data_IF_408777198917
#
_entry.id   IF_408777198917
#
_cell.length_a   1.000
_cell.length_b   1.000
_cell.length_c   1.000
_cell.angle_alpha   90.00
_cell.angle_beta   90.00
_cell.angle_gamma   90.00
#
_symmetry.space_group_name_H-M   'P 1'
#
loop_
_entity.id
_entity.type
_entity.pdbx_description
1 polymer ?
#
# COMPACT_ATOMS: atom_id res chain seq x y z
N UNK A 1 -20.46 13.48 -23.51
CA UNK A 1 -19.73 13.27 -21.82
C UNK A 1 -18.37 13.31 -21.97
N UNK A 2 -17.40 13.75 -21.29
CA UNK A 2 -16.33 13.84 -21.14
C UNK A 2 -15.75 12.85 -20.22
N UNK A 3 -15.07 12.42 -20.15
CA UNK A 3 -14.56 11.62 -19.14
C UNK A 3 -13.02 12.17 -19.26
N UNK A 4 -12.46 12.14 -18.33
CA UNK A 4 -10.92 12.99 -18.33
C UNK A 4 -10.52 12.51 -16.62
N UNK A 5 -8.97 11.80 -17.08
CA UNK A 5 -8.26 11.59 -15.67
C UNK A 5 -6.73 12.25 -16.39
N UNK A 6 -6.44 12.62 -14.76
CA UNK A 6 -4.57 13.08 -14.74
C UNK A 6 -4.40 13.14 -13.55
N UNK A 7 -2.78 12.02 -13.52
CA UNK A 7 -2.29 11.23 -12.24
C UNK A 7 -1.29 12.24 -12.61
N UNK A 8 -0.83 12.91 -11.79
CA UNK A 8 0.87 13.58 -11.49
C UNK A 8 1.96 13.25 -11.84
N UNK A 9 2.11 11.58 -11.07
CA UNK A 9 2.99 11.54 -11.13
C UNK A 9 3.22 9.79 -12.29
N UNK A 10 2.01 10.09 -12.70
CA UNK A 10 1.76 8.34 -13.46
C UNK A 10 1.26 8.62 -15.10
N UNK A 11 0.27 9.48 -14.97
CA UNK A 11 -0.75 9.16 -16.55
C UNK A 11 -1.68 10.20 -16.30
N UNK A 12 -2.08 10.48 -17.75
CA UNK A 12 -3.21 11.13 -17.98
C UNK A 12 -3.85 10.30 -19.38
N UNK A 13 -5.25 10.86 -19.26
CA UNK A 13 -6.11 9.82 -20.08
C UNK A 13 -7.72 11.06 -20.32
N UNK A 14 -8.60 11.05 -21.65
CA UNK A 14 -9.07 11.25 -21.86
C UNK A 14 -10.54 10.60 -22.88
N UNK A 15 -11.65 10.30 -22.36
CA UNK A 15 -12.62 9.33 -23.57
C UNK A 15 -13.67 10.73 -23.72
N UNK A 16 -14.18 10.83 -25.18
CA UNK A 16 -15.11 11.84 -25.49
C UNK A 16 -16.33 10.95 -25.92
N UNK A 17 -17.50 11.17 -25.53
CA UNK A 17 -18.38 9.89 -25.69
C UNK A 17 -19.83 11.13 -26.10
N UNK A 18 -20.40 10.85 -27.29
CA UNK A 18 -21.79 11.39 -27.40
C UNK A 18 -22.99 10.45 -28.28
N UNK A 19 -23.70 10.19 -27.37
CA UNK A 19 -25.48 9.41 -28.03
C UNK A 19 -24.69 8.18 -27.72
N UNK A 20 -24.14 7.85 -25.94
CA UNK A 20 -23.68 6.29 -25.81
C UNK A 20 -22.07 5.77 -26.36
N UNK A 21 -21.71 6.50 -27.50
CA UNK A 21 -20.68 5.95 -28.93
C UNK A 21 -19.20 6.74 -28.34
N UNK A 22 -18.40 6.37 -28.05
CA UNK A 22 -17.45 6.07 -28.26
C UNK A 22 -16.80 7.49 -29.13
N UNK A 23 -16.45 8.97 -28.99
CA UNK A 23 -15.36 9.45 -30.44
C UNK A 23 -14.61 9.32 -30.34
N UNK A 24 -13.94 9.55 -29.15
CA UNK A 24 -12.48 9.90 -29.38
C UNK A 24 -11.65 9.53 -27.61
N UNK A 25 -10.92 8.45 -27.83
CA UNK A 25 -9.69 8.53 -26.52
C UNK A 25 -8.60 9.04 -26.75
N UNK A 26 -7.90 8.80 -25.56
CA UNK A 26 -6.54 9.00 -25.78
C UNK A 26 -5.98 8.82 -24.23
N UNK A 27 -4.99 7.99 -24.17
CA UNK A 27 -4.39 8.21 -22.82
C UNK A 27 -2.65 8.07 -23.06
N UNK A 28 -1.70 8.44 -22.03
CA UNK A 28 -0.19 8.10 -21.86
C UNK A 28 0.20 8.17 -20.55
N UNK A 29 0.84 7.35 -20.40
CA UNK A 29 1.21 6.95 -18.87
C UNK A 29 3.10 7.19 -19.16
N UNK A 30 3.56 7.53 -17.70
CA UNK A 30 5.30 7.45 -17.74
C UNK A 30 5.54 7.05 -16.56
N UNK A 31 5.23 5.94 -16.11
CA UNK A 31 5.70 4.41 -15.13
C UNK A 31 6.23 4.23 -15.41
N UNK A 32 6.96 2.53 -15.19
CA UNK A 32 8.08 1.95 -15.35
C UNK A 32 8.38 1.94 -16.97
N UNK A 33 7.19 1.66 -17.63
CA UNK A 33 7.21 1.90 -19.28
C UNK A 33 6.69 2.96 -19.65
N UNK A 34 7.12 4.11 -20.58
CA UNK A 34 6.19 4.85 -20.48
C UNK A 34 5.55 4.54 -21.88
N UNK A 35 4.12 4.97 -22.44
CA UNK A 35 3.38 4.40 -23.08
C UNK A 35 2.71 5.64 -23.38
N UNK A 36 2.03 5.25 -24.99
CA UNK A 36 0.58 6.37 -25.75
C UNK A 36 -0.12 5.69 -26.13
N UNK A 37 -1.58 5.43 -26.05
CA UNK A 37 -2.40 4.69 -26.40
C UNK A 37 -3.47 5.76 -27.56
N UNK A 38 -3.31 6.19 -28.65
CA UNK A 38 -4.15 6.82 -29.57
C UNK A 38 -5.18 6.40 -30.56
N UNK A 39 -5.23 4.29 -30.13
CA UNK A 39 -6.05 3.65 -31.15
C UNK A 39 -7.55 4.23 -31.79
N UNK A 40 -8.06 5.10 -30.49
CA UNK A 40 -9.51 5.78 -30.51
C UNK A 40 -8.99 6.96 -30.16
N UNK A 41 -7.99 8.00 -30.92
CA UNK A 41 -7.80 9.21 -30.80
C UNK A 41 -8.44 9.95 -32.62
N UNK A 42 -9.17 10.73 -31.89
CA UNK A 42 -9.91 10.85 -33.20
C UNK A 42 -9.98 12.57 -33.27
N UNK A 43 -9.10 13.79 -33.46
CA UNK A 43 -8.70 15.10 -33.88
C UNK A 43 -10.06 15.66 -34.06
N UNK A 44 -10.97 15.20 -34.72
CA UNK A 44 -12.04 16.47 -35.57
C UNK A 44 -13.15 15.80 -34.63
N UNK A 45 -13.30 14.97 -33.86
CA UNK A 45 -14.09 15.18 -33.25
C UNK A 45 -14.50 16.32 -32.21
N UNK A 46 -13.43 16.48 -31.31
CA UNK A 46 -12.65 17.61 -30.58
C UNK A 46 -12.93 19.04 -30.83
N UNK A 47 -12.62 19.48 -32.84
CA UNK A 47 -12.68 20.66 -33.34
C UNK A 47 -13.61 21.58 -32.48
N UNK A 48 -14.95 20.67 -31.99
CA UNK A 48 -16.18 21.28 -31.97
C UNK A 48 -16.20 22.16 -30.26
N UNK A 49 -14.83 21.89 -29.25
CA UNK A 49 -14.45 22.07 -28.27
C UNK A 49 -13.11 23.14 -28.34
N UNK A 50 -12.12 23.04 -29.56
CA UNK A 50 -11.13 23.64 -29.87
C UNK A 50 -10.72 23.45 -31.06
N UNK A 51 -9.37 24.87 -31.76
CA UNK A 51 -9.46 24.12 -33.21
C UNK A 51 -8.24 23.47 -33.19
N UNK A 52 -8.63 22.41 -34.37
CA UNK A 52 -7.33 20.99 -34.81
C UNK A 52 -5.70 21.73 -34.47
N UNK A 53 -5.33 22.87 -34.77
CA UNK A 53 -3.67 22.97 -34.92
C UNK A 53 -3.78 23.38 -33.21
N UNK A 54 -4.45 23.79 -32.26
CA UNK A 54 -4.05 23.96 -31.07
C UNK A 54 -3.98 22.46 -29.94
N UNK A 55 -4.31 21.62 -30.45
CA UNK A 55 -4.66 20.38 -29.59
C UNK A 55 -3.35 18.82 -30.80
N UNK A 56 -3.31 19.30 -32.00
CA UNK A 56 -2.03 18.50 -32.59
C UNK A 56 -1.16 17.75 -31.70
N UNK A 57 -0.04 19.58 -31.18
CA UNK A 57 0.94 19.21 -30.28
C UNK A 57 0.81 18.58 -28.80
N UNK A 58 -0.74 18.55 -28.11
CA UNK A 58 -0.33 17.69 -26.62
C UNK A 58 -0.91 16.28 -27.33
N UNK A 59 -0.64 16.04 -27.97
CA UNK A 59 -0.52 13.85 -28.25
C UNK A 59 0.47 13.40 -28.99
N UNK A 60 1.83 13.95 -28.91
CA UNK A 60 2.85 13.56 -29.17
C UNK A 60 3.88 13.00 -28.30
N UNK A 61 4.67 12.01 -28.47
CA UNK A 61 5.90 11.49 -27.36
C UNK A 61 5.89 12.14 -26.38
N UNK A 62 6.04 10.79 -25.08
CA UNK A 62 5.44 11.87 -23.97
C UNK A 62 6.40 11.47 -22.98
N UNK A 63 7.51 12.08 -22.25
CA UNK A 63 8.22 11.90 -21.19
C UNK A 63 8.04 12.43 -20.41
N UNK A 64 8.59 12.36 -18.52
CA UNK A 64 8.02 12.34 -17.43
C UNK A 64 8.45 14.32 -17.31
N UNK A 65 9.75 14.58 -18.15
CA UNK A 65 9.79 16.10 -18.57
C UNK A 65 9.05 16.87 -19.28
N UNK A 66 8.53 16.31 -20.43
CA UNK A 66 7.60 17.22 -21.25
C UNK A 66 6.12 17.28 -20.52
N UNK A 67 5.61 16.43 -19.25
CA UNK A 67 4.36 16.29 -18.65
C UNK A 67 4.58 17.60 -17.56
N UNK A 68 6.01 17.68 -17.21
CA UNK A 68 6.40 18.81 -15.55
C UNK A 68 6.43 19.67 -16.38
N UNK A 69 7.30 20.26 -17.99
CA UNK A 69 7.67 21.52 -18.21
C UNK A 69 6.51 21.74 -18.92
N UNK A 70 5.96 21.03 -19.96
CA UNK A 70 4.66 21.85 -20.72
C UNK A 70 3.50 21.39 -20.20
N UNK A 71 3.37 20.70 -19.29
CA UNK A 71 1.98 20.37 -18.74
C UNK A 71 0.57 20.27 -20.05
N UNK A 72 0.96 19.23 -21.07
CA UNK A 72 0.20 18.96 -21.81
C UNK A 72 -1.50 18.63 -21.41
N UNK A 73 -1.71 18.03 -20.62
CA UNK A 73 -2.69 17.66 -19.46
C UNK A 73 -3.70 19.07 -19.59
N UNK A 74 -3.24 19.67 -18.67
CA UNK A 74 -3.51 21.04 -18.30
C UNK A 74 -3.60 21.97 -19.70
N UNK A 75 -3.15 21.94 -20.41
CA UNK A 75 -3.24 22.51 -21.81
C UNK A 75 -4.26 22.17 -22.48
N UNK A 76 -4.58 21.16 -23.28
CA UNK A 76 -6.05 20.29 -23.05
C UNK A 76 -7.04 20.57 -22.15
N UNK A 77 -7.11 20.95 -20.85
CA UNK A 77 -8.14 20.57 -19.93
C UNK A 77 -8.49 22.32 -20.51
N UNK A 78 -7.47 23.23 -20.67
CA UNK A 78 -7.90 25.00 -20.86
C UNK A 78 -8.54 25.04 -22.23
N UNK A 79 -7.92 24.04 -23.40
CA UNK A 79 -8.87 24.35 -24.62
C UNK A 79 -9.71 23.80 -24.61
N UNK A 80 -10.33 22.79 -23.76
CA UNK A 80 -11.37 22.22 -23.98
C UNK A 80 -12.55 22.93 -23.02
N UNK A 81 -11.93 24.39 -22.10
CA UNK A 81 -12.95 25.18 -21.15
C UNK A 81 -13.46 24.30 -20.23
N UNK A 82 -12.57 23.00 -19.93
CA UNK A 82 -12.85 22.23 -18.73
C UNK A 82 -12.31 23.18 -17.48
N UNK A 83 -12.89 23.07 -16.55
CA UNK A 83 -12.95 24.09 -15.05
C UNK A 83 -10.96 23.44 -15.04
N UNK A 84 -10.28 24.21 -14.61
CA UNK A 84 -8.59 23.37 -14.91
C UNK A 84 -8.69 23.33 -13.34
N UNK A 85 -8.96 22.14 -12.85
CA UNK A 85 -8.58 21.47 -11.48
C UNK A 85 -6.61 21.18 -11.97
N UNK A 86 -6.32 22.36 -11.42
CA UNK A 86 -4.22 21.68 -11.03
C UNK A 86 -5.17 20.49 -10.20
N UNK A 87 -5.03 19.10 -10.16
CA UNK A 87 -5.32 18.12 -9.42
C UNK A 87 -3.91 17.99 -8.47
N UNK A 88 -4.16 19.59 -7.46
CA UNK A 88 -3.51 19.58 -6.40
C UNK A 88 -3.80 18.63 -5.74
N UNK A 89 -2.52 17.79 -5.25
CA UNK A 89 -2.91 16.77 -3.96
C UNK A 89 -3.56 17.37 -3.02
N UNK A 90 -4.73 16.61 -2.26
CA UNK A 90 -5.61 17.47 -1.52
C UNK A 90 -4.41 17.91 -0.15
N UNK A 91 -3.10 17.84 -0.03
CA UNK A 91 -2.30 18.62 0.80
C UNK A 91 -1.70 19.65 0.16
N UNK A 92 -1.44 19.26 -1.39
CA UNK A 92 -1.12 20.82 -1.59
C UNK A 92 -2.35 22.00 -1.98
N UNK A 93 -3.13 20.98 -2.25
CA UNK A 93 -4.87 22.03 -2.28
C UNK A 93 -5.00 22.87 -0.92
N UNK A 94 -4.06 22.40 0.20
CA UNK A 94 -4.55 23.54 1.56
C UNK A 94 -3.43 24.64 1.10
N UNK A 95 -2.39 24.22 1.02
CA UNK A 95 -0.91 25.12 1.37
C UNK A 95 -1.15 25.81 0.08
N UNK A 96 -1.75 25.88 -1.12
CA UNK A 96 -1.57 26.85 -2.34
C UNK A 96 -2.44 27.14 -2.90
N UNK A 97 -3.87 26.98 -2.18
CA UNK A 97 -5.26 27.59 -2.43
C UNK A 97 -5.44 28.95 -1.37
N UNK A 98 -4.33 28.89 -0.72
CA UNK A 98 -4.89 30.62 0.20
C UNK A 98 -4.92 31.49 -0.31
N UNK A 99 -3.67 31.70 -1.55
CA UNK A 99 -3.68 32.99 -2.46
C UNK A 99 -4.97 33.26 -3.14
N UNK A 100 -5.65 31.84 -3.51
CA UNK A 100 -6.83 32.10 -4.40
C UNK A 100 -8.00 31.95 -3.87
N UNK A 101 -8.16 31.93 -2.43
CA UNK A 101 -9.10 32.20 -1.36
C UNK A 101 -8.98 34.11 -1.44
N UNK A 102 -7.58 34.35 -1.09
CA UNK A 102 -7.54 35.98 -0.70
C UNK A 102 -8.54 36.54 -2.03
N UNK A 103 -7.87 36.25 -3.08
CA UNK A 103 -8.43 36.87 -4.18
C UNK A 103 -10.42 36.47 -4.69
N UNK A 104 -10.12 36.06 -3.56
CA UNK A 104 -11.59 36.05 -3.61
C UNK A 104 -12.77 34.47 -4.00
N UNK A 105 -11.98 33.89 -4.60
CA UNK A 105 -12.77 32.69 -5.08
C UNK A 105 -12.52 31.86 -3.76
N UNK A 106 -14.04 30.88 -4.13
CA UNK A 106 -15.22 30.00 -3.02
C UNK A 106 -13.92 28.70 -2.93
N UNK A 107 -13.80 28.07 -1.93
CA UNK A 107 -13.28 26.76 -2.00
C UNK A 107 -14.83 25.86 -1.54
N UNK A 108 -15.09 25.14 -2.69
CA UNK A 108 -16.40 24.15 -2.69
C UNK A 108 -15.92 22.68 -2.10
N UNK A 109 -16.26 22.55 -0.76
CA UNK A 109 -16.39 21.36 0.22
C UNK A 109 -14.83 22.19 1.05
N UNK A 110 -14.50 21.05 1.98
CA UNK A 110 -13.35 21.14 3.36
C UNK A 110 -12.74 19.64 2.77
N UNK A 111 -11.47 19.60 3.35
CA UNK A 111 -10.67 18.26 3.50
C UNK A 111 -11.62 17.68 4.67
N UNK A 112 -12.05 16.08 4.32
CA UNK A 112 -11.72 15.66 5.78
C UNK A 112 -11.35 16.14 6.89
N UNK A 113 -11.28 16.16 8.45
CA UNK A 113 -10.59 16.63 9.36
C UNK A 113 -9.77 15.55 9.82
N UNK A 114 -8.46 15.91 8.95
CA UNK A 114 -6.93 14.97 9.26
C UNK A 114 -7.63 13.70 10.21
N UNK A 115 -7.74 12.36 10.26
CA UNK A 115 -8.04 11.69 11.29
C UNK A 115 -7.31 11.51 12.52
N UNK A 116 -6.28 11.89 12.21
CA UNK A 116 -5.11 12.16 13.44
C UNK A 116 -5.44 13.23 14.38
N UNK A 117 -6.18 14.28 14.29
CA UNK A 117 -6.81 15.35 14.80
C UNK A 117 -7.71 15.19 15.44
N UNK A 118 -8.45 14.54 14.36
CA UNK A 118 -9.89 14.11 15.17
C UNK A 118 -9.64 12.72 16.51
N UNK A 119 -8.85 12.34 16.38
CA UNK A 119 -8.84 11.03 17.10
C UNK A 119 -7.64 11.28 18.25
N UNK A 120 -7.13 13.35 18.25
CA UNK A 120 -6.38 13.04 18.65
C UNK A 120 -5.14 12.55 18.89
N UNK A 121 -4.43 11.90 18.07
CA UNK A 121 -3.13 10.52 18.23
C UNK A 121 -1.66 11.39 18.50
N UNK A 122 -1.09 10.57 19.41
CA UNK A 122 -0.36 11.32 19.86
C UNK A 122 1.05 11.81 19.02
N UNK A 123 1.33 13.05 19.39
CA UNK A 123 2.41 13.31 18.37
C UNK A 123 3.96 12.48 18.26
N UNK A 124 4.46 12.45 17.07
CA UNK A 124 5.45 11.50 17.04
C UNK A 124 6.59 11.82 17.78
N UNK A 125 7.47 10.81 17.86
CA UNK A 125 8.83 11.33 19.33
C UNK A 125 9.58 10.31 19.09
N UNK A 126 11.01 10.67 19.33
CA UNK A 126 11.87 9.73 19.50
C UNK A 126 11.80 9.26 20.78
N UNK A 127 11.70 7.88 21.30
CA UNK A 127 12.15 7.40 22.62
C UNK A 127 13.50 6.73 23.16
N UNK A 128 14.09 6.26 23.88
CA UNK A 128 15.27 5.41 24.28
C UNK A 128 14.80 3.78 24.30
N UNK A 129 15.29 2.83 23.24
CA UNK A 129 14.88 1.46 23.43
C UNK A 129 15.69 0.74 23.96
N UNK A 130 15.09 -0.25 24.79
CA UNK A 130 16.15 -1.05 25.86
C UNK A 130 16.95 -1.54 24.93
N UNK A 131 16.51 -1.91 23.49
CA UNK A 131 17.50 -2.68 21.88
C UNK A 131 16.83 -2.13 20.74
N UNK A 132 17.44 -2.22 19.95
CA UNK A 132 17.63 -1.72 18.31
C UNK A 132 15.89 -2.68 17.74
N UNK A 133 16.96 -4.04 18.00
CA UNK A 133 16.64 -5.29 17.07
C UNK A 133 14.96 -5.61 17.89
N UNK A 134 14.09 -5.20 18.42
CA UNK A 134 12.83 -5.96 18.97
C UNK A 134 12.28 -6.66 18.24
N UNK A 135 11.72 -7.88 19.63
CA UNK A 135 10.54 -8.55 18.77
C UNK A 135 9.25 -7.97 19.01
N UNK A 136 8.35 -8.73 18.59
CA UNK A 136 6.67 -8.49 17.92
C UNK A 136 6.20 -8.15 19.03
N UNK A 137 6.66 -8.65 20.35
CA UNK A 137 6.00 -8.33 21.82
C UNK A 137 6.78 -7.48 22.60
N UNK A 138 7.87 -7.67 22.78
CA UNK A 138 8.86 -5.85 22.76
C UNK A 138 8.06 -4.85 22.74
N UNK A 139 7.99 -4.85 21.10
CA UNK A 139 7.70 -3.57 20.81
C UNK A 139 6.09 -3.18 21.10
N UNK A 140 5.21 -4.07 20.93
CA UNK A 140 3.63 -4.17 21.60
C UNK A 140 3.81 -3.47 22.95
N UNK A 141 4.99 -4.12 23.82
CA UNK A 141 4.95 -3.53 25.24
C UNK A 141 5.49 -2.49 25.49
N UNK A 142 6.34 -1.46 24.55
CA UNK A 142 6.97 0.13 24.23
C UNK A 142 5.36 0.41 23.73
N UNK A 143 4.47 0.38 23.26
CA UNK A 143 3.52 1.00 22.39
C UNK A 143 2.48 1.13 23.30
N UNK A 144 2.37 -0.18 23.91
CA UNK A 144 0.51 -0.59 24.59
C UNK A 144 -0.03 0.82 25.39
N UNK A 145 1.63 1.09 25.82
CA UNK A 145 1.24 2.59 27.55
C UNK A 145 0.30 3.90 26.29
N UNK A 146 1.03 4.07 24.94
CA UNK A 146 0.56 4.97 24.36
C UNK A 146 -0.92 4.79 23.78
N UNK A 147 -1.29 3.51 23.72
CA UNK A 147 -2.44 2.96 23.05
C UNK A 147 -3.62 3.29 24.48
N UNK A 148 -3.32 3.15 25.47
CA UNK A 148 -4.31 2.38 26.73
C UNK A 148 -4.91 3.65 27.02
N UNK A 149 -4.69 5.21 26.42
CA UNK A 149 -6.08 6.39 26.65
C UNK A 149 -6.77 6.13 25.55
N UNK A 150 -6.74 4.90 24.71
CA UNK A 150 -7.86 4.94 23.86
C UNK A 150 -8.45 3.62 24.23
N UNK A 151 -9.59 4.31 24.97
CA UNK A 151 -10.71 3.48 25.90
C UNK A 151 -11.45 2.19 24.32
N UNK A 152 -12.25 1.37 25.26
CA UNK A 152 -13.44 0.52 24.27
C UNK A 152 -14.03 1.64 23.42
N UNK A 153 -14.03 1.28 22.38
CA UNK A 153 -14.07 0.43 21.20
C UNK A 153 -13.07 -0.13 20.90
N UNK A 154 -11.48 0.80 20.96
CA UNK A 154 -10.16 0.90 20.38
C UNK A 154 -9.68 -0.58 20.80
N UNK A 155 -9.37 -1.52 19.51
CA UNK A 155 -8.63 -2.85 19.80
C UNK A 155 -7.77 -3.00 18.51
N UNK A 156 -6.26 -3.82 19.08
CA UNK A 156 -5.44 -4.10 18.39
C UNK A 156 -5.84 -4.95 17.28
N UNK A 157 -5.82 -4.76 16.04
CA UNK A 157 -5.98 -6.27 15.34
C UNK A 157 -5.33 -6.43 14.12
N UNK A 158 -4.06 -6.25 14.15
CA UNK A 158 -3.10 -6.26 12.98
C UNK A 158 -1.43 -5.85 13.77
N UNK A 159 -0.85 -6.43 13.58
CA UNK A 159 0.59 -5.96 13.94
C UNK A 159 1.90 -7.10 12.58
N UNK A 160 2.56 -5.98 12.39
CA UNK A 160 3.42 -6.58 10.91
C UNK A 160 4.05 -5.71 11.17
N UNK A 161 5.30 -6.21 10.27
CA UNK A 161 6.76 -5.85 10.53
C UNK A 161 7.24 -5.16 9.00
N UNK A 162 7.36 -3.70 8.82
CA UNK A 162 7.62 -3.46 7.34
C UNK A 162 9.28 -3.35 7.21
N UNK A 163 9.73 -4.40 6.17
CA UNK A 163 11.55 -3.74 5.77
C UNK A 163 12.43 -5.30 6.08
N UNK A 164 12.98 -5.67 7.21
CA UNK A 164 13.52 -6.67 6.99
C UNK A 164 13.38 -7.28 8.92
N UNK A 165 13.30 -8.62 8.62
CA UNK A 165 13.25 -9.07 10.10
C UNK A 165 14.89 -10.10 10.15
N UNK A 166 15.41 -10.65 11.41
CA UNK A 166 16.48 -11.35 11.05
C UNK A 166 15.62 -12.88 11.46
N UNK A 167 16.85 -13.69 11.05
CA UNK A 167 16.70 -14.82 11.46
C UNK A 167 16.18 -15.50 12.65
N UNK A 168 15.83 -14.70 13.36
CA UNK A 168 15.49 -14.96 15.16
C UNK A 168 14.17 -14.72 15.08
N UNK A 169 14.01 -13.30 14.16
CA UNK A 169 12.43 -12.90 14.25
C UNK A 169 11.95 -11.90 14.79
N UNK A 170 13.10 -11.09 14.56
CA UNK A 170 13.35 -9.88 15.32
C UNK A 170 13.66 -8.66 14.58
N UNK A 171 13.44 -7.86 14.67
CA UNK A 171 12.87 -6.48 13.96
C UNK A 171 14.36 -5.92 13.40
N UNK A 172 15.25 -5.78 12.08
CA UNK A 172 15.89 -5.54 11.82
C UNK A 172 16.18 -3.92 11.90
N UNK A 173 17.29 -3.58 13.18
CA UNK A 173 17.47 -2.16 13.46
C UNK A 173 17.93 -1.43 12.42
N UNK A 174 18.52 -1.51 11.37
CA UNK A 174 18.11 -0.05 10.25
C UNK A 174 17.37 -0.27 9.26
N UNK A 175 16.61 -1.39 9.02
CA UNK A 175 15.59 -1.14 7.91
C UNK A 175 14.41 -1.61 7.84
N UNK A 176 14.62 -1.98 9.59
CA UNK A 176 13.40 -2.69 9.81
C UNK A 176 12.09 -2.00 10.84
N UNK A 177 10.95 -2.10 10.76
CA UNK A 177 9.83 -1.28 11.90
C UNK A 177 8.70 -2.41 11.87
N UNK A 178 8.09 -1.84 13.08
CA UNK A 178 7.15 -2.75 13.53
C UNK A 178 5.54 -1.68 13.29
N UNK A 179 5.06 -2.35 12.99
CA UNK A 179 3.82 -1.32 12.62
C UNK A 179 2.76 -1.93 13.23
N UNK A 180 1.48 -1.42 14.35
CA UNK A 180 0.29 -2.06 14.76
C UNK A 180 -0.53 -0.63 14.25
N UNK A 181 -1.70 -1.89 14.16
CA UNK A 181 -3.13 -1.19 13.82
C UNK A 181 -4.21 -1.59 14.49
N UNK A 182 -4.45 -0.74 15.21
CA UNK A 182 -5.68 -0.37 16.30
C UNK A 182 -6.70 0.57 15.44
N UNK A 183 -8.11 -0.22 15.69
CA UNK A 183 -9.46 0.17 15.09
C UNK A 183 -10.71 0.33 16.17
N UNK A 184 -11.00 1.32 15.58
CA UNK A 184 -12.71 1.76 16.48
C UNK A 184 -13.55 0.95 16.19
N UNK A 185 -14.00 -0.64 16.72
CA UNK A 185 -14.98 -1.21 16.36
C UNK A 185 -15.26 -1.62 15.11
N UNK A 186 -16.43 -0.78 14.63
CA UNK A 186 -16.84 -1.02 12.92
C UNK A 186 -16.77 0.49 12.37
N UNK A 187 -16.31 1.29 13.10
CA UNK A 187 -16.33 2.64 12.27
C UNK A 187 -15.55 3.06 11.09
N UNK A 188 -14.58 2.53 11.02
CA UNK A 188 -12.95 2.22 9.68
C UNK A 188 -12.44 3.17 10.23
N UNK A 189 -12.22 3.40 11.10
CA UNK A 189 -11.12 4.54 12.10
C UNK A 189 -10.35 3.63 12.46
N UNK A 190 -8.92 4.03 11.83
CA UNK A 190 -7.55 3.13 12.46
C UNK A 190 -6.67 4.13 12.98
N UNK A 191 -6.29 3.54 13.76
CA UNK A 191 -4.68 4.52 14.31
C UNK A 191 -3.83 3.59 13.86
N UNK A 192 -3.06 3.70 13.39
CA UNK A 192 -1.26 3.03 12.81
C UNK A 192 -0.64 3.28 13.76
N UNK A 193 0.44 2.77 14.68
CA UNK A 193 1.47 2.95 15.27
C UNK A 193 2.94 2.41 14.72
N UNK A 194 3.94 2.50 14.37
CA UNK A 194 5.22 2.25 13.92
C UNK A 194 6.43 2.74 15.07
N UNK A 195 6.76 1.72 14.90
CA UNK A 195 8.23 2.09 15.73
C UNK A 195 9.83 1.16 15.43
N UNK A 196 10.88 2.16 14.55
CA UNK A 196 12.00 2.16 14.06
C UNK A 196 12.83 1.65 15.27
N UNK A 197 14.04 0.75 15.21
CA UNK A 197 15.17 0.46 15.55
C UNK A 197 16.18 1.84 16.01
N UNK A 198 16.00 3.13 15.61
CA UNK A 198 16.27 3.49 15.85
C UNK A 198 15.59 4.57 17.04
N UNK A 199 14.70 4.41 17.72
CA UNK A 199 13.68 4.99 18.75
C UNK A 199 12.43 5.64 17.64
N UNK A 200 12.36 6.21 16.65
CA UNK A 200 11.74 6.94 16.23
C UNK A 200 10.10 5.93 16.45
N UNK A 201 9.18 6.38 17.01
CA UNK A 201 8.09 6.24 17.18
C UNK A 201 7.08 7.41 16.50
N UNK A 202 6.41 6.92 16.16
CA UNK A 202 5.08 7.49 15.17
C UNK A 202 3.43 7.03 14.86
N UNK A 203 2.78 7.78 14.91
CA UNK A 203 1.15 7.66 15.08
C UNK A 203 0.65 8.48 13.84
N UNK A 204 -0.62 7.58 13.16
CA UNK A 204 -1.56 7.76 12.24
C UNK A 204 -2.83 8.16 12.36
N UNK A 205 -3.66 8.34 12.30
CA UNK A 205 -5.24 8.12 12.32
C UNK A 205 -5.26 7.86 10.84
N UNK A 206 -6.32 7.42 10.30
CA UNK A 206 -6.29 7.13 9.37
C UNK A 206 -8.33 6.72 9.05
N UNK A 207 -9.10 6.53 8.00
CA UNK A 207 -9.96 5.80 7.37
C UNK A 207 -9.82 4.81 6.49
N UNK A 208 -10.39 3.87 6.83
CA UNK A 208 -10.19 3.05 5.70
C UNK A 208 -11.48 2.15 5.66
N UNK A 209 -12.08 2.26 4.16
CA UNK A 209 -13.22 1.20 3.87
C UNK A 209 -13.81 -0.06 4.70
N UNK A 210 -14.38 -0.59 5.34
CA UNK A 210 -14.68 -1.25 6.04
C UNK A 210 -14.47 -2.38 5.47
N UNK A 211 -15.18 -2.63 3.84
CA UNK A 211 -14.92 -3.78 2.91
C UNK A 211 -13.57 -4.39 2.97
N UNK A 212 -12.69 -3.02 3.30
CA UNK A 212 -11.60 -3.68 3.19
C UNK A 212 -10.56 -4.21 4.42
N UNK A 213 -11.46 -3.95 5.75
CA UNK A 213 -10.39 -4.28 6.80
C UNK A 213 -11.33 -5.58 7.22
N UNK A 214 -12.64 -6.10 6.76
CA UNK A 214 -13.37 -7.55 7.01
C UNK A 214 -14.17 -7.02 8.87
N UNK A 215 -14.77 -7.76 9.07
CA UNK A 215 -14.81 -8.03 10.33
C UNK A 215 -14.38 -7.51 11.50
N UNK A 216 -14.55 -6.88 12.71
CA UNK A 216 -14.51 -6.83 13.81
C UNK A 216 -13.76 -8.07 14.90
N UNK A 217 -12.44 -8.29 14.53
CA UNK A 217 -11.65 -9.32 15.06
C UNK A 217 -10.72 -8.44 16.28
N UNK A 218 -10.48 -9.31 17.39
CA UNK A 218 -10.16 -8.96 18.90
C UNK A 218 -8.59 -9.54 18.36
N UNK A 219 -7.34 -8.86 18.36
CA UNK A 219 -6.66 -9.80 18.98
C UNK A 219 -6.77 -9.58 20.55
N UNK A 220 -6.89 -10.95 20.94
CA UNK A 220 -7.64 -11.33 22.50
C UNK A 220 -6.09 -11.41 22.64
N UNK A 221 -5.90 -11.26 24.09
CA UNK A 221 -4.90 -11.14 25.27
C UNK A 221 -3.69 -11.15 24.64
N UNK A 222 -3.17 -10.35 25.47
CA UNK A 222 -1.09 -10.32 25.43
C UNK A 222 -0.45 -11.28 25.42
N UNK A 223 -1.46 -12.51 25.76
CA UNK A 223 -0.61 -13.43 26.02
C UNK A 223 -0.91 -15.01 25.43
N UNK A 224 -2.08 -15.26 25.00
CA UNK A 224 -2.25 -16.55 23.85
C UNK A 224 -1.61 -17.02 22.79
N UNK A 225 -0.58 -15.94 22.06
CA UNK A 225 -0.19 -16.61 20.67
C UNK A 225 1.22 -16.32 20.59
N UNK A 226 2.39 -17.11 20.01
CA UNK A 226 3.57 -17.22 19.96
C UNK A 226 4.08 -15.75 19.26
N UNK A 227 5.38 -15.28 20.21
CA UNK A 227 5.69 -14.01 19.54
C UNK A 227 7.27 -14.50 18.49
N UNK A 228 7.27 -13.47 17.47
CA UNK A 228 7.86 -13.31 16.07
C UNK A 228 9.32 -13.94 16.28
N UNK A 229 9.80 -14.23 17.25
CA UNK A 229 10.87 -15.13 17.93
C UNK A 229 10.41 -16.37 17.45
N UNK A 230 9.49 -16.93 18.68
CA UNK A 230 9.00 -18.36 18.62
C UNK A 230 8.72 -18.63 17.51
N UNK A 231 7.86 -18.07 16.71
CA UNK A 231 7.46 -18.83 15.06
C UNK A 231 8.72 -18.53 14.55
N UNK A 232 9.71 -17.67 14.34
CA UNK A 232 10.80 -18.21 13.56
C UNK A 232 11.82 -19.03 13.56
N UNK A 233 11.64 -19.17 15.09
CA UNK A 233 12.41 -21.07 15.45
C UNK A 233 11.30 -22.24 14.81
N UNK A 234 10.07 -21.93 15.02
CA UNK A 234 9.45 -23.31 14.17
C UNK A 234 9.74 -22.97 12.84
N UNK A 235 9.55 -21.81 12.30
CA UNK A 235 9.83 -21.48 10.48
C UNK A 235 11.67 -22.41 10.34
N UNK A 236 12.25 -22.22 11.20
CA UNK A 236 13.54 -23.00 10.75
C UNK A 236 13.63 -24.02 10.81
N UNK A 237 12.71 -24.72 11.78
CA UNK A 237 12.43 -26.27 11.98
C UNK A 237 11.81 -26.69 10.54
N UNK A 238 11.11 -25.83 10.09
CA UNK A 238 10.56 -26.77 8.80
C UNK A 238 11.82 -26.89 7.79
N UNK A 239 11.26 -28.08 6.56
CA UNK A 239 11.75 -28.40 5.48
C UNK A 239 11.47 -27.20 4.19
N UNK A 240 12.83 -26.53 4.03
CA UNK A 240 12.70 -25.29 3.18
C UNK A 240 12.94 -25.99 1.54
N UNK A 241 11.71 -25.62 1.02
CA UNK A 241 12.18 -25.59 -0.28
C UNK A 241 13.14 -25.58 -1.03
N UNK A 242 13.50 -26.38 -1.65
CA UNK A 242 14.55 -26.68 -3.16
C UNK A 242 14.51 -25.32 -3.77
N UNK A 243 15.92 -24.64 -3.78
CA UNK A 243 15.82 -23.13 -4.86
C UNK A 243 15.38 -22.06 -4.24
N UNK A 244 15.69 -22.31 -2.81
CA UNK A 244 16.08 -20.69 -2.37
C UNK A 244 16.88 -20.64 -1.22
N UNK A 245 17.90 -19.81 -1.75
CA UNK A 245 19.27 -19.60 -1.57
C UNK A 245 18.95 -18.58 -0.46
N UNK A 246 19.98 -18.60 0.65
CA UNK A 246 20.29 -17.34 1.13
C UNK A 246 18.94 -16.81 1.89
N UNK A 247 17.94 -16.96 2.65
CA UNK A 247 16.89 -16.73 3.00
C UNK A 247 16.59 -15.87 3.96
N UNK A 248 16.34 -14.44 3.36
CA UNK A 248 15.77 -13.38 4.80
C UNK A 248 14.23 -13.35 4.80
N UNK A 249 13.65 -12.52 5.62
CA UNK A 249 12.46 -12.28 5.90
C UNK A 249 12.27 -11.22 5.58
N UNK A 250 11.29 -11.20 4.40
CA UNK A 250 11.06 -9.67 3.99
C UNK A 250 9.65 -9.18 5.23
N UNK A 251 8.58 -9.96 4.88
CA UNK A 251 7.80 -9.52 5.79
C UNK A 251 6.81 -10.30 6.99
N UNK A 252 6.47 -10.25 7.81
CA UNK A 252 5.52 -11.05 9.13
C UNK A 252 4.48 -9.73 9.64
N UNK A 253 3.67 -10.60 8.94
CA UNK A 253 1.81 -10.30 9.43
C UNK A 253 1.44 -11.17 10.40
N UNK A 254 1.22 -10.41 11.87
CA UNK A 254 -0.30 -11.21 12.79
C UNK A 254 -1.29 -10.55 12.65
N UNK A 255 -2.37 -11.78 11.83
CA UNK A 255 -3.81 -11.22 11.80
C UNK A 255 -4.84 -12.34 11.93
N UNK A 256 -6.04 -12.10 11.74
CA UNK A 256 -7.29 -13.17 11.31
C UNK A 256 -7.76 -13.29 10.09
N UNK A 257 -7.34 -14.67 9.69
CA UNK A 257 -7.62 -15.20 8.27
C UNK A 257 -9.55 -15.35 8.41
N UNK A 258 -9.59 -15.12 7.12
CA UNK A 258 -11.25 -15.28 6.85
C UNK A 258 -11.94 -16.72 7.61
N UNK A 259 -11.15 -17.36 8.21
CA UNK A 259 -12.16 -18.49 9.36
C UNK A 259 -11.55 -18.45 10.88
N UNK A 260 -11.07 -17.13 11.49
CA UNK A 260 -10.94 -16.34 12.61
C UNK A 260 -9.99 -17.44 12.86
N UNK A 261 -9.25 -18.20 12.46
CA UNK A 261 -7.89 -18.68 13.24
C UNK A 261 -6.60 -17.25 12.77
N UNK A 262 -6.25 -17.52 13.95
CA UNK A 262 -4.83 -15.95 13.77
C UNK A 262 -4.03 -16.90 13.58
N UNK A 263 -3.39 -16.43 12.62
CA UNK A 263 -2.24 -16.74 12.07
C UNK A 263 -0.76 -15.54 11.73
N UNK A 264 0.28 -16.02 11.42
CA UNK A 264 1.43 -15.59 11.24
C UNK A 264 1.82 -15.54 9.84
N UNK A 265 1.53 -14.76 8.77
CA UNK A 265 1.69 -14.45 7.36
C UNK A 265 3.46 -14.39 7.28
N UNK A 266 4.30 -15.04 6.94
CA UNK A 266 5.97 -14.49 6.61
C UNK A 266 5.84 -14.58 4.82
N UNK A 267 6.69 -13.20 4.20
CA UNK A 267 7.33 -13.64 3.22
C UNK A 267 8.35 -13.64 3.25
N UNK A 268 9.54 -14.80 2.72
CA UNK A 268 10.99 -14.85 2.84
C UNK A 268 10.99 -15.29 1.67
N UNK A 269 12.18 -14.17 1.22
CA UNK A 269 12.72 -14.00 0.14
C UNK A 269 14.22 -14.29 -0.12
N UNK A 270 14.25 -14.91 -1.74
CA UNK A 270 16.48 -15.08 -1.73
C UNK A 270 16.36 -13.81 -1.69
N UNK A 271 17.79 -13.75 -1.14
CA UNK A 271 18.81 -12.71 -1.62
C UNK A 271 19.24 -12.71 -3.19
N UNK A 272 19.74 -14.14 -3.58
CA UNK A 272 19.78 -14.67 -5.03
C UNK A 272 18.76 -14.16 -6.23
N UNK A 273 18.52 -13.43 -7.13
CA UNK A 273 18.15 -13.16 -8.00
C UNK A 273 18.01 -14.19 -9.26
N UNK A 274 18.97 -15.06 -8.51
CA UNK A 274 19.20 -15.76 -10.32
C UNK A 274 18.30 -17.68 -9.61
N UNK A 275 18.38 -17.51 -8.37
CA UNK A 275 17.36 -18.82 -7.23
C UNK A 275 16.14 -18.95 -8.27
N UNK A 276 15.77 -19.91 -8.33
CA UNK A 276 14.65 -20.25 -8.89
C UNK A 276 13.26 -20.28 -8.09
N UNK A 277 13.26 -19.93 -7.38
CA UNK A 277 12.42 -19.39 -6.24
C UNK A 277 12.70 -17.74 -5.86
N UNK A 278 11.71 -17.08 -6.07
CA UNK A 278 12.37 -15.77 -5.85
C UNK A 278 11.78 -15.75 -3.57
N UNK A 279 10.65 -16.39 -3.82
CA UNK A 279 9.66 -15.77 -2.66
C UNK A 279 9.17 -17.43 -2.04
N UNK A 280 9.20 -17.52 -0.87
CA UNK A 280 8.41 -18.67 -0.39
C UNK A 280 7.62 -17.71 0.98
N UNK A 281 5.87 -18.05 0.83
CA UNK A 281 5.25 -17.86 1.86
C UNK A 281 4.30 -18.11 2.23
N UNK A 282 4.64 -18.31 3.47
CA UNK A 282 4.19 -19.45 4.77
C UNK A 282 2.82 -18.31 5.84
N UNK A 283 1.61 -19.13 6.32
CA UNK A 283 0.86 -18.91 6.48
C UNK A 283 1.35 -20.01 8.23
N UNK A 284 1.61 -19.58 9.29
CA UNK A 284 1.91 -20.99 10.56
C UNK A 284 0.84 -19.97 11.55
N UNK A 285 0.04 -21.23 12.15
CA UNK A 285 -0.84 -21.04 13.34
C UNK A 285 -0.08 -20.60 14.66
N UNK A 286 -0.91 -19.05 14.77
CA UNK A 286 -0.11 -18.02 15.60
C UNK A 286 -0.41 -18.85 17.33
N UNK A 287 -0.93 -19.70 17.82
CA UNK A 287 -1.33 -20.33 18.96
C UNK A 287 -0.04 -21.83 19.24
N UNK A 288 -0.09 -22.42 18.04
CA UNK A 288 0.83 -23.64 18.14
C UNK A 288 2.13 -23.49 17.26
N UNK A 289 2.16 -22.79 16.56
CA UNK A 289 3.55 -22.77 15.16
C UNK A 289 3.24 -23.75 14.68
N UNK A 290 1.85 -24.09 14.20
CA UNK A 290 1.98 -25.51 13.10
C UNK A 290 1.66 -24.30 11.79
N UNK A 291 2.60 -24.98 10.50
CA UNK A 291 2.76 -24.58 9.51
C UNK A 291 1.17 -25.21 8.55
N UNK A 292 0.39 -24.33 8.25
CA UNK A 292 -0.99 -24.45 7.50
C UNK A 292 -0.75 -24.15 6.30
N UNK A 293 -0.36 -23.75 5.53
CA UNK A 293 -0.12 -23.33 3.79
C UNK A 293 1.16 -22.64 3.32
N UNK A 294 1.47 -22.82 2.46
CA UNK A 294 2.28 -22.20 2.02
C UNK A 294 2.15 -22.19 0.11
N UNK A 295 3.08 -21.16 -0.32
CA UNK A 295 2.95 -20.24 -1.33
C UNK A 295 4.24 -20.38 -2.11
N UNK A 296 5.30 -21.22 -3.08
CA UNK A 296 6.16 -20.90 -3.38
C UNK A 296 5.90 -19.53 -5.07
N UNK A 297 6.56 -18.84 -4.88
CA UNK A 297 6.58 -17.63 -6.05
C UNK A 297 8.23 -17.72 -7.06
N UNK A 298 7.91 -17.49 -7.91
CA UNK A 298 9.12 -17.02 -9.05
C UNK A 298 8.87 -15.79 -9.29
N UNK A 299 10.59 -15.69 -9.87
CA UNK A 299 10.40 -14.40 -10.76
C UNK A 299 10.69 -14.21 -12.37
N UNK A 300 9.15 -13.50 -13.14
CA UNK A 300 9.19 -13.40 -14.20
C UNK A 300 9.07 -11.79 -14.77
N UNK A 301 11.01 -11.47 -15.39
CA UNK A 301 11.20 -10.07 -15.16
C UNK A 301 11.20 -9.51 -13.59
N UNK A 302 10.71 -8.32 -13.85
CA UNK A 302 10.15 -7.78 -12.64
C UNK A 302 9.35 -8.15 -11.97
N UNK A 303 8.33 -8.64 -12.07
CA UNK A 303 7.13 -9.42 -11.56
C UNK A 303 7.83 -10.97 -10.69
N UNK A 304 7.35 -11.01 -9.49
CA UNK A 304 7.20 -12.36 -9.00
C UNK A 304 5.81 -13.20 -8.86
N UNK A 305 5.02 -14.27 -8.71
CA UNK A 305 4.27 -14.73 -9.28
C UNK A 305 3.97 -15.97 -8.42
N UNK A 306 3.60 -16.13 -7.79
CA UNK A 306 3.20 -18.03 -7.40
C UNK A 306 2.85 -18.72 -8.26
N UNK A 307 3.58 -19.49 -7.92
CA UNK A 307 4.17 -20.70 -9.03
C UNK A 307 3.17 -22.21 -8.35
N UNK A 308 3.41 -22.38 -6.76
CA UNK A 308 2.95 -23.72 -6.32
C UNK A 308 2.17 -23.38 -5.27
N UNK A 309 1.19 -24.08 -4.32
CA UNK A 309 0.92 -23.88 -2.97
C UNK A 309 0.51 -25.37 -2.91
N UNK A 310 0.97 -25.29 -1.26
CA UNK A 310 0.39 -26.48 -0.38
C UNK A 310 -0.39 -25.93 0.77
N UNK A 311 -1.49 -26.83 1.14
CA UNK A 311 -2.11 -27.06 2.19
C UNK A 311 -1.32 -28.16 3.28
N UNK A 312 -1.15 -27.58 4.60
CA UNK A 312 -0.53 -28.43 5.58
C UNK A 312 -0.97 -29.99 5.06
N UNK A 313 -0.35 -31.18 5.17
CA UNK A 313 -0.14 -32.63 4.89
C UNK A 313 -0.54 -32.80 3.49
N UNK A 314 -0.86 -31.82 2.62
CA UNK A 314 -0.89 -32.00 1.33
C UNK A 314 -0.12 -31.77 0.24
N UNK A 315 0.10 -32.63 -1.20
CA UNK A 315 1.17 -32.36 -1.83
C UNK A 315 1.27 -31.33 -2.29
N UNK A 316 2.28 -30.76 -3.13
CA UNK A 316 2.28 -29.21 -3.98
C UNK A 316 1.49 -29.58 -4.99
N UNK A 317 0.60 -28.87 -5.54
CA UNK A 317 -0.46 -28.16 -6.33
C UNK A 317 0.17 -26.86 -7.04
N UNK A 318 0.69 -27.03 -8.58
CA UNK A 318 1.03 -25.96 -9.37
C UNK A 318 -0.03 -24.97 -9.75
N UNK A 319 0.43 -23.65 -9.45
CA UNK A 319 -0.61 -22.91 -10.15
C UNK A 319 -0.63 -23.01 -11.60
N UNK A 320 -1.57 -23.36 -12.51
CA UNK A 320 -1.10 -24.09 -13.53
C UNK A 320 -0.77 -22.57 -14.61
N UNK A 321 0.37 -22.74 -15.69
CA UNK A 321 0.96 -22.22 -16.21
C UNK A 321 0.13 -20.63 -16.51
N UNK A 322 -0.38 -19.64 -16.08
CA UNK A 322 -0.62 -18.61 -16.18
C UNK A 322 -0.24 -17.59 -17.07
N UNK A 323 -0.22 -18.29 -18.29
CA UNK A 323 0.14 -17.26 -19.96
C UNK A 323 -0.07 -16.03 -19.44
#
# INVERSE_FOLDING_TARGET
MLSYLYAEDHAWSFSYFQNRKLQSAFACWWDTKPGIDQDHLNLASLEQFAPLHKLEGLFVGFDINMANEESPAYRFAELLKLPAYRWISPSIAESDTADLVKQGWRKLGSKPRDPSILFQVPLNRRIDLPRPDLSAREALAIVAPYMARFEAPWHLFRLSVQGRTTSEGRNDAVVGCWRFYYRKGFSGDVIEVWIFGNGNLGFKGMRVDQDAIGPPRKLVGQGDWMDSTEIMACVNEFEKPSGLDSIYTGIMTLDFQKHARLMWELSLGSENRDAECANWDISVDALDGELVAEILSKRFGYKIKPVKFRIQGQNWEDFGTLE
#
